data_IF_848573656695
#
_entry.id   IF_848573656695
#
_cell.length_a   1.000
_cell.length_b   1.000
_cell.length_c   1.000
_cell.angle_alpha   90.00
_cell.angle_beta   90.00
_cell.angle_gamma   90.00
#
_symmetry.space_group_name_H-M   'P 1'
#
loop_
_entity.id
_entity.type
_entity.pdbx_description
1 polymer ?
#
# COMPACT_ATOMS: atom_id res chain seq x y z
N UNK A 1 1.02 -8.50 -12.97
CA UNK A 1 1.06 -8.91 -11.77
C UNK A 1 0.55 -7.61 -10.75
N UNK A 2 0.28 -7.54 -9.56
CA UNK A 2 -0.62 -6.27 -8.83
C UNK A 2 0.37 -5.30 -9.33
N UNK A 3 1.84 -4.91 -9.12
CA UNK A 3 2.42 -3.60 -9.70
C UNK A 3 2.50 -3.32 -11.17
N UNK A 4 1.73 -4.14 -11.95
CA UNK A 4 1.32 -3.72 -14.01
C UNK A 4 0.07 -3.03 -13.12
N UNK A 5 -1.11 -3.62 -12.64
CA UNK A 5 -2.27 -3.19 -12.28
C UNK A 5 -2.29 -1.67 -11.86
N UNK A 6 -1.09 -1.55 -11.07
CA UNK A 6 -1.03 -0.37 -10.09
C UNK A 6 -0.39 0.98 -11.03
N UNK A 7 0.80 0.47 -11.77
CA UNK A 7 0.89 1.28 -13.15
C UNK A 7 0.01 2.20 -14.45
N UNK A 8 -0.93 0.83 -14.30
CA UNK A 8 -1.91 1.09 -15.05
C UNK A 8 -2.50 2.12 -14.49
N UNK A 9 -3.11 2.14 -13.27
CA UNK A 9 -3.85 2.67 -12.31
C UNK A 9 -3.45 4.15 -11.71
N UNK A 10 -1.73 4.26 -11.86
CA UNK A 10 -1.12 5.57 -11.42
C UNK A 10 -1.22 6.26 -13.28
N UNK A 11 -1.58 5.91 -13.75
CA UNK A 11 -1.39 6.50 -15.69
C UNK A 11 -2.93 7.24 -15.53
N UNK A 12 -3.93 6.15 -15.34
CA UNK A 12 -5.50 6.53 -15.00
C UNK A 12 -5.97 7.63 -14.44
N UNK A 13 -5.15 7.76 -13.82
CA UNK A 13 -5.31 8.65 -12.24
C UNK A 13 -5.75 10.17 -12.63
N UNK A 14 -5.15 10.62 -13.73
CA UNK A 14 -5.16 11.95 -14.25
C UNK A 14 -5.98 12.04 -15.45
N UNK A 15 -6.93 10.77 -15.91
CA UNK A 15 -7.40 11.17 -17.29
C UNK A 15 -8.94 10.22 -17.13
N UNK A 16 -8.74 9.21 -16.58
CA UNK A 16 -10.24 8.75 -16.31
C UNK A 16 -10.93 8.52 -15.06
N UNK A 17 -11.50 8.86 -14.63
CA UNK A 17 -11.91 8.73 -12.82
C UNK A 17 -12.63 7.39 -12.54
N UNK A 18 -13.81 6.76 -13.65
CA UNK A 18 -14.28 5.84 -13.59
C UNK A 18 -13.59 4.40 -13.88
N UNK A 19 -12.91 4.34 -14.93
CA UNK A 19 -11.91 3.26 -14.95
C UNK A 19 -10.77 2.78 -13.87
N UNK A 20 -10.23 4.53 -13.36
CA UNK A 20 -9.33 3.89 -12.49
C UNK A 20 -9.80 4.07 -11.24
N UNK A 21 -11.13 4.01 -10.81
CA UNK A 21 -12.29 3.70 -9.75
C UNK A 21 -12.18 1.89 -9.95
N UNK A 22 -12.94 1.51 -10.46
CA UNK A 22 -13.07 0.13 -11.40
C UNK A 22 -11.05 -0.37 -10.96
N UNK A 23 -10.28 0.23 -11.22
CA UNK A 23 -8.85 -0.52 -11.67
C UNK A 23 -8.22 -0.45 -9.89
N UNK A 24 -8.80 0.38 -9.08
CA UNK A 24 -8.80 0.36 -7.68
C UNK A 24 -8.91 -0.17 -6.87
N UNK A 25 -10.55 -0.87 -7.57
CA UNK A 25 -10.95 -2.01 -6.22
C UNK A 25 -10.86 -3.19 -6.61
N UNK A 26 -9.94 -3.31 -7.95
CA UNK A 26 -9.80 -4.70 -8.19
C UNK A 26 -8.50 -4.57 -7.97
N UNK A 27 -7.94 -3.78 -7.83
CA UNK A 27 -6.25 -4.19 -7.31
C UNK A 27 -6.43 -4.16 -5.51
N UNK A 28 -7.76 -3.76 -5.07
CA UNK A 28 -7.45 -3.75 -3.34
C UNK A 28 -8.28 -5.08 -3.79
N UNK A 29 -9.03 -5.70 -4.11
CA UNK A 29 -9.70 -7.33 -4.22
C UNK A 29 -8.61 -8.30 -4.11
N UNK A 30 -7.22 -8.04 -5.40
CA UNK A 30 -5.94 -8.75 -5.25
C UNK A 30 -4.63 -9.00 -4.16
N UNK A 31 -4.90 -7.64 -3.73
CA UNK A 31 -4.63 -7.55 -1.89
C UNK A 31 -5.39 -8.31 -0.78
N UNK A 32 -6.62 -8.19 -1.27
CA UNK A 32 -6.92 -9.26 -0.32
C UNK A 32 -6.84 -10.96 -0.15
N UNK A 33 -6.45 -11.08 -1.41
CA UNK A 33 -7.35 -12.49 -2.00
C UNK A 33 -5.52 -13.18 -2.43
N UNK A 34 -4.66 -12.72 -2.55
CA UNK A 34 -3.05 -13.11 -3.35
C UNK A 34 -2.06 -12.28 -2.10
N UNK A 35 -0.59 -13.40 -1.81
CA UNK A 35 0.16 -12.79 -1.21
C UNK A 35 0.98 -11.47 -2.33
N UNK A 36 1.55 -10.42 -1.50
CA UNK A 36 2.33 -9.68 -2.53
C UNK A 36 3.63 -9.81 -2.66
N UNK A 37 4.51 -9.68 -3.37
CA UNK A 37 5.63 -9.90 -3.58
C UNK A 37 6.69 -8.48 -3.34
N UNK A 38 8.02 -8.22 -3.19
CA UNK A 38 8.94 -6.73 -3.48
C UNK A 38 8.22 -5.81 -4.21
N UNK A 39 8.11 -6.71 -5.45
CA UNK A 39 7.57 -5.48 -6.91
C UNK A 39 6.53 -4.61 -6.71
N UNK A 40 5.18 -6.16 -6.37
CA UNK A 40 4.71 -5.25 -6.00
C UNK A 40 4.43 -3.96 -4.61
N UNK A 41 4.80 -4.07 -3.37
CA UNK A 41 4.98 -3.54 -2.51
C UNK A 41 5.70 -2.32 -3.07
N UNK A 42 6.83 -2.26 -3.65
CA UNK A 42 7.42 -1.26 -4.01
C UNK A 42 6.41 -0.26 -5.13
N UNK A 43 6.03 -1.09 -6.12
CA UNK A 43 4.93 -0.44 -7.08
C UNK A 43 3.87 0.32 -5.85
N UNK A 44 3.07 -0.04 -5.35
CA UNK A 44 2.20 0.23 -4.14
C UNK A 44 2.62 1.51 -3.23
N UNK A 45 3.97 1.36 -2.68
CA UNK A 45 4.53 2.33 -1.57
C UNK A 45 5.19 3.88 -2.42
N UNK A 46 5.28 3.67 -3.61
CA UNK A 46 5.38 4.54 -4.46
C UNK A 46 4.29 5.83 -4.23
N UNK A 47 3.00 5.37 -4.51
CA UNK A 47 2.29 5.73 -4.39
C UNK A 47 1.70 6.98 -3.36
N UNK A 48 2.33 6.18 -1.97
CA UNK A 48 2.19 7.07 -0.72
C UNK A 48 0.64 7.58 -0.42
N UNK A 49 -0.16 6.48 -0.64
CA UNK A 49 -1.31 6.76 -0.12
C UNK A 49 -1.60 6.11 1.25
N UNK A 50 -2.61 6.72 2.11
CA UNK A 50 -2.36 5.82 3.22
C UNK A 50 -3.05 4.63 3.02
N UNK A 51 -4.45 4.68 2.87
CA UNK A 51 -5.20 3.24 2.89
C UNK A 51 -4.20 2.16 2.35
N UNK A 52 -4.00 2.45 1.23
CA UNK A 52 -3.15 1.43 -0.01
C UNK A 52 -1.91 1.06 1.11
N UNK A 53 -1.21 2.13 1.92
CA UNK A 53 -0.38 1.18 2.90
C UNK A 53 -0.73 0.25 4.02
N UNK A 54 -1.75 0.69 4.59
CA UNK A 54 -2.55 -0.36 5.29
C UNK A 54 -2.92 -1.38 4.44
N UNK A 55 -3.66 -1.48 3.53
CA UNK A 55 -3.39 -2.78 2.61
C UNK A 55 -2.75 -4.14 2.04
N UNK A 56 -1.26 -3.38 1.90
CA UNK A 56 -0.01 -3.94 2.07
C UNK A 56 0.41 -4.67 3.44
N UNK A 57 0.33 -3.50 4.54
CA UNK A 57 0.74 -4.12 5.72
C UNK A 57 -0.57 -5.09 6.37
N UNK A 58 -1.68 -5.11 5.62
CA UNK A 58 -2.68 -5.95 6.10
C UNK A 58 -2.15 -7.53 5.41
N UNK A 59 -2.04 -7.23 4.15
CA UNK A 59 -1.50 -8.68 3.49
C UNK A 59 -0.71 -8.91 3.39
N UNK A 60 0.71 -8.35 4.32
CA UNK A 60 2.07 -8.92 5.06
C UNK A 60 1.48 -10.19 5.69
N UNK A 61 0.83 -9.53 6.90
CA UNK A 61 0.40 -9.94 8.30
C UNK A 61 -0.10 -11.20 7.32
N UNK A 62 -1.57 -11.14 6.87
CA UNK A 62 -2.30 -12.31 6.25
C UNK A 62 -1.61 -13.46 5.65
N UNK A 63 -0.70 -13.24 4.89
CA UNK A 63 -0.46 -14.64 4.25
C UNK A 63 1.44 -14.20 4.81
N UNK A 64 1.74 -13.88 6.14
CA UNK A 64 2.80 -14.36 6.80
C UNK A 64 4.43 -14.32 5.55
N UNK A 65 3.91 -13.39 4.48
CA UNK A 65 4.73 -12.60 3.69
C UNK A 65 6.49 -12.58 3.62
N UNK A 66 6.51 -12.58 5.19
CA UNK A 66 7.86 -12.41 5.83
C UNK A 66 8.77 -13.82 6.00
N UNK A 67 8.07 -14.61 6.35
CA UNK A 67 8.99 -16.23 6.46
C UNK A 67 8.58 -16.86 5.22
N UNK A 68 8.44 -15.97 3.53
CA UNK A 68 8.42 -16.56 2.49
C UNK A 68 9.89 -15.87 1.81
N UNK A 69 10.34 -15.15 2.19
CA UNK A 69 11.39 -13.88 1.94
C UNK A 69 13.02 -14.15 2.36
N UNK A 70 13.43 -14.00 1.82
CA UNK A 70 14.86 -14.04 2.23
C UNK A 70 15.20 -12.64 3.33
N UNK A 71 16.16 -12.67 4.38
CA UNK A 71 16.04 -11.41 4.92
C UNK A 71 16.90 -10.24 4.38
N UNK A 72 16.17 -9.08 5.21
CA UNK A 72 16.85 -7.60 4.30
C UNK A 72 16.32 -7.59 2.93
N UNK A 73 15.39 -7.61 2.73
CA UNK A 73 14.49 -7.51 1.73
C UNK A 73 13.88 -6.33 1.35
N UNK A 74 13.52 -5.78 0.17
CA UNK A 74 12.69 -4.30 0.37
C UNK A 74 11.18 -4.55 0.92
N UNK A 75 10.70 -5.34 1.22
CA UNK A 75 9.89 -5.50 2.56
C UNK A 75 9.98 -5.18 3.96
N UNK A 76 11.14 -5.42 4.45
CA UNK A 76 12.00 -5.47 5.40
C UNK A 76 11.92 -3.76 5.68
N UNK A 77 12.55 -3.08 4.81
CA UNK A 77 12.82 -1.89 4.83
C UNK A 77 11.58 -1.04 4.80
N UNK A 78 10.83 -1.48 3.42
CA UNK A 78 9.45 -0.98 3.75
C UNK A 78 8.68 -0.75 5.55
N UNK A 79 8.70 -1.96 5.71
CA UNK A 79 8.04 -1.99 7.28
C UNK A 79 9.03 -1.10 8.20
N UNK A 80 10.29 -1.46 8.46
CA UNK A 80 11.22 -0.26 9.30
C UNK A 80 10.86 1.01 8.67
N UNK A 81 10.57 1.26 7.69
CA UNK A 81 10.02 2.95 7.43
C UNK A 81 9.29 3.70 7.65
N UNK A 82 7.80 2.51 7.74
CA UNK A 82 6.36 2.71 7.99
C UNK A 82 6.52 3.09 9.77
N UNK A 83 7.46 1.78 9.82
CA UNK A 83 7.11 1.95 11.30
C UNK A 83 7.64 3.19 12.38
N UNK A 84 8.77 3.87 11.38
CA UNK A 84 9.57 4.93 12.08
C UNK A 84 8.37 6.27 11.78
N UNK A 85 7.86 6.35 10.69
CA UNK A 85 6.51 7.73 10.54
C UNK A 85 5.40 6.99 10.74
N UNK A 86 5.23 6.01 11.72
CA UNK A 86 3.44 5.70 12.19
C UNK A 86 3.41 6.73 13.50
N UNK A 87 4.83 7.35 14.18
CA UNK A 87 4.69 8.12 15.16
C UNK A 87 3.57 9.57 14.63
N UNK A 88 4.87 9.74 13.74
CA UNK A 88 4.82 11.19 13.04
C UNK A 88 3.06 11.12 12.37
N UNK A 89 3.11 10.42 11.78
CA UNK A 89 1.49 10.05 10.74
C UNK A 89 0.43 10.30 11.79
N UNK A 90 0.67 9.18 12.90
CA UNK A 90 -0.51 9.24 13.71
C UNK A 90 -0.93 10.58 15.03
N UNK A 91 0.18 11.00 15.16
CA UNK A 91 -0.26 12.63 15.52
C UNK A 91 -0.88 13.44 14.55
N UNK A 92 -0.06 13.60 13.32
CA UNK A 92 -0.77 14.50 12.59
C UNK A 92 -2.23 13.95 12.23
N UNK A 93 -3.07 13.03 12.06
CA UNK A 93 -3.91 12.14 12.17
C UNK A 93 -5.20 12.74 13.21
N UNK A 94 -4.15 12.80 14.36
CA UNK A 94 -5.25 13.19 15.33
C UNK A 94 -5.31 14.55 15.41
N UNK A 95 -4.55 15.58 15.15
CA UNK A 95 -4.58 16.93 14.96
C UNK A 95 -5.13 17.36 14.26
N UNK A 96 -5.59 16.28 12.93
CA UNK A 96 -6.27 16.86 11.45
C UNK A 96 -8.41 16.35 12.04
N UNK A 97 -8.15 15.52 12.77
CA UNK A 97 -9.26 14.93 13.49
C UNK A 97 -10.01 16.50 14.75
N UNK A 98 -9.10 16.56 15.74
CA UNK A 98 -9.03 17.64 16.75
C UNK A 98 -9.70 18.87 15.69
N UNK A 99 -8.94 19.73 14.52
CA UNK A 99 -8.94 21.20 13.55
C UNK A 99 -10.73 20.50 13.12
N UNK A 100 -10.62 19.47 12.75
CA UNK A 100 -12.38 19.63 11.89
C UNK A 100 -13.40 19.55 12.97
N UNK A 101 -13.36 19.83 14.21
CA UNK A 101 -14.09 20.21 15.50
C UNK A 101 -14.30 21.01 16.30
#
# INVERSE_FOLDING_TARGET
TISEDVKIYRSLMHVDALEAEALCEKIKCRLRNEPVNEVDVQSIWALQIPDWIDAILHNIVKFKVLNLQPAGGYIDLFIETELLQYHDRGAARVVEMYERH
#
